data_IF_651703318202
#
_entry.id   IF_651703318202
#
_cell.length_a   1.000
_cell.length_b   1.000
_cell.length_c   1.000
_cell.angle_alpha   90.00
_cell.angle_beta   90.00
_cell.angle_gamma   90.00
#
_symmetry.space_group_name_H-M   'P 1'
#
loop_
_entity.id
_entity.type
_entity.pdbx_description
1 polymer ?
#
# COMPACT_ATOMS: atom_id res chain seq x y z
N UNK A 1 53.63 -0.80 39.77
CA UNK A 1 52.22 -1.51 39.50
C UNK A 1 51.34 -1.03 39.52
N UNK A 2 50.42 0.12 39.68
CA UNK A 2 49.13 0.65 39.90
C UNK A 2 48.69 0.75 38.40
N UNK A 3 49.74 1.55 37.40
CA UNK A 3 49.47 1.82 35.76
C UNK A 3 49.48 0.47 34.89
N UNK A 4 49.01 -0.71 35.24
CA UNK A 4 48.64 -1.58 34.31
C UNK A 4 47.51 -2.03 34.85
N UNK A 5 47.06 -2.39 35.84
CA UNK A 5 45.57 -2.63 36.37
C UNK A 5 44.90 -1.51 35.75
N UNK A 6 45.15 -0.31 35.83
CA UNK A 6 44.25 0.72 35.33
C UNK A 6 44.14 0.51 33.49
N UNK A 7 44.80 0.06 32.82
CA UNK A 7 45.07 0.11 31.61
C UNK A 7 44.17 -1.18 31.31
N UNK A 8 44.16 -1.97 32.33
CA UNK A 8 43.53 -3.38 31.36
C UNK A 8 42.25 -2.50 32.14
N UNK A 9 41.63 -2.21 33.22
CA UNK A 9 40.14 -1.68 33.27
C UNK A 9 39.58 -1.60 32.37
N UNK A 10 40.54 -0.19 31.92
CA UNK A 10 40.30 0.88 30.59
C UNK A 10 40.01 0.50 29.43
N UNK A 11 40.57 -0.60 29.31
CA UNK A 11 41.07 -1.61 27.91
C UNK A 11 38.81 -2.47 28.06
N UNK A 12 38.71 -3.15 28.99
CA UNK A 12 37.80 -3.29 29.21
C UNK A 12 36.19 -2.46 29.29
N UNK A 13 36.29 -1.70 29.75
CA UNK A 13 35.09 -0.71 29.41
C UNK A 13 35.51 -0.08 27.90
N UNK A 14 36.33 0.04 27.09
CA UNK A 14 35.97 0.47 25.97
C UNK A 14 35.25 -1.14 25.04
N UNK A 15 35.64 -2.45 25.88
CA UNK A 15 35.29 -3.49 24.73
C UNK A 15 33.74 -3.21 24.87
N UNK A 16 33.25 -2.88 26.56
CA UNK A 16 31.53 -3.14 26.57
C UNK A 16 31.04 -1.55 26.02
N UNK A 17 31.48 -0.51 25.74
CA UNK A 17 31.18 0.44 24.94
C UNK A 17 30.68 -0.10 23.78
N UNK A 18 31.99 -0.59 22.90
CA UNK A 18 31.75 -1.23 21.83
C UNK A 18 30.67 -2.03 21.65
N UNK A 19 30.23 -3.10 22.36
CA UNK A 19 29.45 -4.01 22.75
C UNK A 19 28.15 -3.07 22.91
N UNK A 20 28.00 -2.28 23.53
CA UNK A 20 26.55 -1.48 23.61
C UNK A 20 26.55 -0.43 22.35
N UNK A 21 27.50 0.13 21.62
CA UNK A 21 27.00 0.83 20.49
C UNK A 21 26.68 0.00 19.28
N UNK A 22 27.15 -1.08 18.93
CA UNK A 22 27.11 -2.53 18.16
C UNK A 22 24.95 -2.94 18.46
N UNK A 23 25.08 -2.41 19.52
CA UNK A 23 23.48 -2.64 19.89
C UNK A 23 22.62 -1.76 19.91
N UNK A 24 22.91 -0.71 20.09
CA UNK A 24 22.28 0.62 19.82
C UNK A 24 22.20 0.62 18.33
N UNK A 25 22.96 0.33 17.40
CA UNK A 25 23.21 0.26 15.78
C UNK A 25 22.60 -0.48 15.28
N UNK A 26 22.32 -1.78 15.66
CA UNK A 26 21.16 -2.70 15.93
C UNK A 26 19.89 -2.03 15.44
N UNK A 27 19.65 -1.66 16.67
CA UNK A 27 18.31 -1.01 17.45
C UNK A 27 18.03 -0.16 16.31
N UNK A 28 18.76 1.06 16.29
CA UNK A 28 18.37 2.12 15.29
C UNK A 28 18.48 1.88 13.94
N UNK A 29 19.07 0.68 13.33
CA UNK A 29 18.79 -0.22 12.04
C UNK A 29 17.32 -1.09 11.98
N UNK A 30 17.18 -1.53 13.16
CA UNK A 30 16.15 -2.05 13.31
C UNK A 30 14.21 -1.05 13.04
N UNK A 31 14.56 0.05 13.81
CA UNK A 31 13.85 1.28 13.76
C UNK A 31 13.23 2.16 13.24
N UNK A 32 14.05 2.00 12.16
CA UNK A 32 14.66 2.76 10.87
C UNK A 32 13.62 2.01 9.52
N UNK A 33 13.58 0.93 9.66
CA UNK A 33 12.69 -0.38 8.99
C UNK A 33 11.72 -0.17 9.41
N UNK A 34 11.75 -0.41 11.01
CA UNK A 34 9.84 -0.56 10.97
C UNK A 34 9.04 1.06 10.63
N UNK A 35 10.41 2.73 11.03
CA UNK A 35 9.37 3.73 10.32
C UNK A 35 9.08 3.46 9.13
N UNK A 36 9.73 3.35 8.45
CA UNK A 36 9.43 3.38 6.85
C UNK A 36 8.68 2.17 6.47
N UNK A 37 7.75 1.19 7.22
CA UNK A 37 6.83 0.31 6.77
C UNK A 37 5.96 0.85 6.94
N UNK A 38 5.62 1.89 8.45
CA UNK A 38 4.38 2.20 9.04
C UNK A 38 4.57 3.57 7.97
N UNK A 39 5.18 4.09 7.86
CA UNK A 39 4.94 5.07 6.63
C UNK A 39 4.04 5.23 5.00
N UNK A 40 5.02 3.99 4.27
CA UNK A 40 4.19 3.11 3.78
C UNK A 40 3.31 2.60 3.76
N UNK A 41 2.71 1.85 4.56
CA UNK A 41 1.27 1.50 5.25
C UNK A 41 0.53 2.53 5.31
N UNK A 42 0.65 3.67 5.83
CA UNK A 42 -0.39 4.86 5.98
C UNK A 42 -0.45 5.09 4.58
N UNK A 43 0.53 5.18 3.71
CA UNK A 43 0.30 5.87 2.61
C UNK A 43 -0.87 5.52 1.42
N UNK A 44 -0.90 3.93 1.84
CA UNK A 44 -1.21 2.99 1.38
C UNK A 44 -3.14 3.16 1.55
N UNK A 45 -2.86 3.10 3.14
CA UNK A 45 -4.42 3.45 3.44
C UNK A 45 -5.15 5.11 3.07
N UNK A 46 -4.16 5.82 3.13
CA UNK A 46 -5.00 6.85 2.73
C UNK A 46 -5.20 6.88 1.37
N UNK A 47 -5.46 5.82 0.43
CA UNK A 47 -5.77 5.73 -0.92
C UNK A 47 -6.85 5.04 -0.47
N UNK A 48 -6.79 4.29 0.53
CA UNK A 48 -8.29 3.59 0.75
C UNK A 48 -7.90 1.88 0.44
N UNK A 49 -6.61 1.40 0.46
CA UNK A 49 -5.78 0.45 0.17
C UNK A 49 -5.66 -0.58 1.72
N UNK A 50 -6.78 -1.33 2.26
CA UNK A 50 -6.61 -1.43 3.83
C UNK A 50 -5.83 -3.27 3.56
N UNK A 51 -5.56 -3.71 4.83
CA UNK A 51 -5.00 -5.12 4.62
C UNK A 51 -6.45 -5.73 5.03
N UNK A 52 -6.72 -7.10 4.37
CA UNK A 52 -7.94 -7.66 4.17
C UNK A 52 -7.91 -8.16 5.83
N UNK A 53 -9.12 -8.29 6.02
CA UNK A 53 -9.75 -8.90 7.35
C UNK A 53 -9.79 -10.52 7.42
N UNK A 54 -9.26 -10.74 6.70
CA UNK A 54 -9.70 -12.20 6.28
C UNK A 54 -8.39 -13.30 7.00
N UNK A 55 -8.45 -14.02 7.89
CA UNK A 55 -7.45 -14.96 8.38
C UNK A 55 -7.30 -16.04 7.20
N UNK A 56 -6.10 -16.01 6.41
CA UNK A 56 -6.05 -17.17 5.62
C UNK A 56 -5.46 -18.27 6.04
N UNK A 57 -6.17 -19.15 6.83
CA UNK A 57 -6.03 -20.49 7.50
C UNK A 57 -5.56 -22.01 6.64
N UNK A 58 -6.15 -22.47 4.87
CA UNK A 58 -5.65 -23.05 4.88
C UNK A 58 -5.62 -23.30 3.07
N UNK A 59 -5.03 -22.50 2.55
CA UNK A 59 -4.02 -22.64 0.94
C UNK A 59 -3.16 -21.83 0.75
N UNK A 60 -1.88 -22.15 1.12
CA UNK A 60 -0.66 -21.56 1.03
C UNK A 60 -0.71 -20.87 -0.31
N UNK A 61 -0.96 -21.78 -1.68
CA UNK A 61 -0.14 -20.78 -3.02
C UNK A 61 -1.78 -20.32 -3.54
N UNK A 62 -2.83 -19.93 -2.98
CA UNK A 62 -3.70 -18.77 -3.29
C UNK A 62 -3.39 -17.95 -2.01
N UNK A 63 -2.92 -17.54 -1.10
CA UNK A 63 -2.37 -16.86 -0.51
C UNK A 63 -0.95 -15.82 -0.58
N UNK A 64 -0.61 -16.78 -1.62
CA UNK A 64 0.69 -16.17 -1.82
C UNK A 64 0.92 -15.76 -3.19
N UNK A 65 -0.64 -15.69 -3.77
CA UNK A 65 -1.22 -15.23 -5.17
C UNK A 65 -1.48 -13.85 -4.83
N UNK A 66 -2.51 -13.50 -3.73
CA UNK A 66 -3.67 -12.81 -3.15
C UNK A 66 -2.27 -11.77 -2.43
N UNK A 67 -1.04 -12.07 -1.45
CA UNK A 67 -0.16 -11.40 -1.10
C UNK A 67 0.49 -10.56 -2.39
N UNK A 68 0.93 -11.26 -3.13
CA UNK A 68 1.62 -10.55 -4.77
C UNK A 68 0.65 -9.55 -5.22
N UNK A 69 -0.39 -9.99 -5.69
CA UNK A 69 -1.64 -8.93 -6.26
C UNK A 69 -1.70 -7.54 -5.44
N UNK A 70 -1.34 -7.63 -3.98
CA UNK A 70 -1.57 -6.69 -2.93
C UNK A 70 -0.69 -6.18 -3.22
N UNK A 71 1.01 -6.69 -2.99
CA UNK A 71 2.10 -5.94 -2.97
C UNK A 71 2.42 -4.94 -4.32
N UNK A 72 1.46 -5.67 -5.06
CA UNK A 72 1.51 -4.80 -6.60
C UNK A 72 0.53 -3.84 -6.67
N UNK A 73 -0.37 -3.94 -5.86
CA UNK A 73 -1.23 -2.44 -6.01
C UNK A 73 -0.43 -1.65 -4.68
N UNK A 74 0.17 -1.75 -3.63
CA UNK A 74 0.96 -1.07 -3.03
C UNK A 74 2.04 -0.11 -3.59
N UNK A 75 2.86 -1.43 -4.70
CA UNK A 75 4.05 -0.78 -5.79
C UNK A 75 3.27 0.30 -6.62
N UNK A 76 2.19 0.25 -7.02
CA UNK A 76 1.58 1.26 -7.79
C UNK A 76 0.85 2.60 -7.09
N UNK A 77 0.52 2.12 -5.85
CA UNK A 77 -0.11 3.63 -4.95
C UNK A 77 1.85 4.29 -4.81
N UNK A 78 2.29 3.59 -4.06
CA UNK A 78 3.71 4.40 -4.17
C UNK A 78 4.58 5.19 -4.90
N UNK A 79 4.31 4.77 -6.37
CA UNK A 79 5.22 4.76 -6.98
C UNK A 79 4.05 6.01 -8.12
N UNK A 80 2.58 6.00 -7.85
CA UNK A 80 1.66 7.18 -8.59
C UNK A 80 1.27 6.42 -9.84
N UNK A 81 1.39 5.28 -10.16
CA UNK A 81 1.18 4.67 -11.45
C UNK A 81 -0.19 4.09 -11.42
N UNK A 82 -1.03 4.22 -10.19
CA UNK A 82 -2.50 3.82 -9.73
C UNK A 82 -3.11 4.51 -10.59
N UNK A 83 -3.35 6.15 -10.41
CA UNK A 83 -3.74 7.11 -11.10
C UNK A 83 -3.08 7.73 -12.25
N UNK A 84 -3.57 8.08 -13.22
CA UNK A 84 -2.92 9.02 -14.09
C UNK A 84 -3.66 10.75 -13.32
N UNK A 85 -2.89 11.61 -14.17
CA UNK A 85 -3.43 13.12 -13.93
C UNK A 85 -2.18 14.19 -14.41
N UNK A 86 -2.76 14.63 -15.16
CA UNK A 86 -2.30 16.20 -15.38
C UNK A 86 -1.50 16.77 -14.60
N UNK A 87 -0.38 17.13 -14.23
CA UNK A 87 0.36 18.37 -12.96
C UNK A 87 0.12 19.58 -13.92
N UNK A 88 0.25 19.97 -14.68
CA UNK A 88 -0.21 21.77 -15.11
C UNK A 88 -1.14 22.43 -14.53
N UNK A 89 -2.04 21.93 -13.82
CA UNK A 89 -3.23 22.38 -13.30
C UNK A 89 -2.88 23.30 -12.27
N UNK A 90 -3.80 24.73 -12.70
CA UNK A 90 -3.34 25.62 -12.08
C UNK A 90 -4.52 26.38 -11.06
N UNK A 91 -4.44 26.94 -10.01
CA UNK A 91 -5.55 27.45 -8.74
C UNK A 91 -5.45 29.15 -8.57
N UNK A 92 -5.72 29.90 -8.91
CA UNK A 92 -5.84 31.26 -8.80
C UNK A 92 -4.86 31.81 -9.28
N UNK A 93 -3.76 31.30 -10.50
CA UNK A 93 -2.85 31.34 -11.14
C UNK A 93 -1.52 30.83 -10.17
N UNK A 94 -1.52 29.54 -9.00
CA UNK A 94 -1.24 29.29 -8.33
C UNK A 94 -0.46 27.59 -8.67
N UNK A 95 0.60 27.35 -9.45
CA UNK A 95 0.64 25.72 -9.73
C UNK A 95 0.39 24.77 -8.37
N UNK A 96 1.02 25.43 -7.50
CA UNK A 96 1.50 24.61 -6.20
C UNK A 96 0.07 24.22 -5.66
N UNK A 97 -1.06 24.86 -5.66
CA UNK A 97 -2.57 24.51 -5.20
C UNK A 97 -2.63 23.96 -6.48
N UNK A 98 -2.60 24.45 -7.35
CA UNK A 98 -3.14 23.02 -8.43
C UNK A 98 -2.40 21.56 -8.59
N UNK A 99 -1.15 21.64 -8.21
CA UNK A 99 -0.60 20.41 -8.02
C UNK A 99 -0.99 19.66 -6.60
N UNK A 100 -1.53 20.31 -5.72
CA UNK A 100 -1.75 19.65 -4.54
C UNK A 100 -3.38 19.04 -4.67
N UNK A 101 -3.86 19.97 -5.44
CA UNK A 101 -5.65 19.65 -5.91
C UNK A 101 -5.94 18.56 -6.49
N UNK A 102 -5.13 18.27 -7.39
CA UNK A 102 -4.74 17.31 -8.32
C UNK A 102 -4.67 16.30 -7.53
N UNK A 103 -3.75 16.11 -6.55
CA UNK A 103 -2.92 14.52 -5.53
C UNK A 103 -4.03 14.56 -4.92
N UNK A 104 -4.61 15.36 -4.20
CA UNK A 104 -5.78 15.00 -3.37
C UNK A 104 -7.23 14.43 -4.10
N UNK A 105 -7.29 15.06 -5.22
CA UNK A 105 -8.29 14.35 -6.31
C UNK A 105 -8.31 13.13 -6.62
N UNK A 106 -6.91 12.79 -7.10
CA UNK A 106 -6.33 11.33 -7.07
C UNK A 106 -6.22 10.47 -6.23
N UNK A 107 -6.68 10.75 -4.98
CA UNK A 107 -5.89 10.04 -3.79
C UNK A 107 -8.10 10.36 -3.46
N UNK A 108 -8.60 11.07 -3.92
CA UNK A 108 -9.93 10.88 -3.27
C UNK A 108 -10.80 9.66 -4.46
N UNK A 109 -10.37 9.45 -5.62
CA UNK A 109 -10.60 8.89 -6.52
C UNK A 109 -10.71 7.38 -6.62
N UNK A 110 -9.05 7.01 -6.34
CA UNK A 110 -8.55 5.67 -6.11
C UNK A 110 -9.49 5.33 -4.64
N UNK A 111 -9.38 6.19 -3.56
CA UNK A 111 -9.78 5.94 -2.23
C UNK A 111 -11.63 5.43 -2.28
N UNK A 112 -12.45 6.34 -3.14
CA UNK A 112 -14.01 5.83 -3.80
C UNK A 112 -13.42 4.22 -4.33
N UNK A 113 -12.79 4.23 -5.15
CA UNK A 113 -12.64 3.13 -6.13
C UNK A 113 -12.41 1.64 -4.93
N UNK A 114 -11.62 1.84 -4.55
CA UNK A 114 -10.91 0.94 -3.66
C UNK A 114 -12.11 0.20 -2.33
N UNK A 115 -12.59 1.44 -2.28
CA UNK A 115 -13.67 0.69 -0.81
C UNK A 115 -14.90 0.11 -1.49
N UNK A 116 -15.35 0.95 -3.03
CA UNK A 116 -16.44 0.14 -3.88
C UNK A 116 -15.96 -1.04 -3.98
N UNK A 117 -15.09 -1.65 -4.81
CA UNK A 117 -14.11 -2.38 -5.06
C UNK A 117 -13.99 -3.78 -3.76
N UNK A 118 -13.68 -3.08 -2.54
CA UNK A 118 -13.67 -4.25 -1.35
C UNK A 118 -14.89 -4.73 -0.90
N UNK A 119 -16.01 -4.05 -0.93
CA UNK A 119 -17.51 -4.25 -0.59
C UNK A 119 -17.89 -5.20 -1.52
N UNK A 120 -17.56 -4.77 -3.12
CA UNK A 120 -18.04 -5.96 -4.00
C UNK A 120 -17.13 -7.19 -3.81
N UNK A 121 -16.35 -7.66 -3.52
CA UNK A 121 -15.26 -8.48 -2.89
C UNK A 121 -15.21 -8.97 -1.58
N UNK A 122 -16.00 -8.49 -1.04
CA UNK A 122 -16.58 -9.27 0.22
C UNK A 122 -16.94 -9.63 0.28
N UNK A 123 -18.48 -9.47 -0.96
CA UNK A 123 -19.49 -10.32 -1.22
C UNK A 123 -19.89 -11.26 -2.28
N UNK A 124 -18.31 -11.36 -2.79
CA UNK A 124 -18.25 -12.21 -4.05
C UNK A 124 -18.56 -13.58 -3.83
N UNK A 125 -19.11 -14.57 -4.52
CA UNK A 125 -19.82 -16.05 -4.31
C UNK A 125 -19.40 -16.81 -5.38
N UNK A 126 -19.97 -17.57 -5.40
CA UNK A 126 -20.06 -18.28 -7.03
C UNK A 126 -20.52 -18.26 -8.11
N UNK A 127 -22.25 -18.18 -7.45
CA UNK A 127 -23.18 -17.57 -8.43
C UNK A 127 -23.39 -16.39 -8.70
N UNK A 128 -22.37 -15.24 -8.29
CA UNK A 128 -22.97 -13.65 -8.40
C UNK A 128 -21.31 -13.23 -9.03
N UNK A 129 -20.06 -13.88 -9.44
CA UNK A 129 -18.69 -13.50 -10.35
C UNK A 129 -19.19 -12.45 -11.46
N UNK A 130 -19.71 -12.95 -12.32
CA UNK A 130 -20.13 -12.41 -13.29
C UNK A 130 -20.67 -10.74 -12.75
N UNK A 131 -22.06 -10.81 -12.30
CA UNK A 131 -22.17 -9.67 -11.78
C UNK A 131 -21.57 -8.64 -11.00
N UNK A 132 -20.81 -9.38 -10.19
CA UNK A 132 -19.56 -8.46 -9.31
C UNK A 132 -18.49 -7.83 -10.28
N UNK A 133 -18.24 -8.49 -11.59
CA UNK A 133 -17.45 -7.61 -12.04
C UNK A 133 -17.88 -6.85 -13.20
N UNK A 134 -19.04 -7.39 -14.13
CA UNK A 134 -19.96 -5.59 -13.99
C UNK A 134 -19.87 -4.99 -13.13
N UNK A 135 -20.42 -4.79 -12.02
CA UNK A 135 -20.47 -3.62 -11.02
C UNK A 135 -19.04 -3.48 -10.96
N UNK A 136 -17.84 -4.00 -10.41
CA UNK A 136 -16.49 -3.46 -10.22
C UNK A 136 -16.57 -2.26 -11.90
N UNK A 137 -16.94 -2.83 -12.96
CA UNK A 137 -16.57 -2.10 -14.34
C UNK A 137 -17.64 -0.53 -14.19
N UNK A 138 -18.69 -0.67 -13.61
CA UNK A 138 -20.23 0.34 -13.43
C UNK A 138 -18.93 1.42 -12.32
N UNK A 139 -18.52 0.83 -11.37
CA UNK A 139 -17.60 1.76 -10.62
C UNK A 139 -16.53 2.37 -11.03
N UNK A 140 -16.03 1.86 -11.83
CA UNK A 140 -14.93 2.25 -12.62
C UNK A 140 -15.21 3.12 -13.61
N UNK A 141 -15.93 3.31 -14.43
CA UNK A 141 -16.96 3.95 -15.51
C UNK A 141 -17.29 5.16 -14.72
N UNK A 142 -17.65 4.83 -13.46
CA UNK A 142 -18.70 6.01 -13.13
C UNK A 142 -17.47 7.10 -12.11
N UNK A 143 -16.89 6.28 -11.36
CA UNK A 143 -15.59 7.37 -11.01
C UNK A 143 -14.85 8.20 -11.63
N UNK A 144 -14.27 7.33 -13.53
CA UNK A 144 -13.49 8.12 -14.40
C UNK A 144 -14.22 9.21 -14.96
N UNK A 145 -15.73 9.38 -14.52
CA UNK A 145 -16.41 10.54 -15.08
C UNK A 145 -15.71 11.70 -14.54
N UNK A 146 -16.03 11.58 -12.88
CA UNK A 146 -15.78 12.09 -11.71
C UNK A 146 -13.97 13.28 -11.85
N UNK A 147 -13.28 12.63 -12.49
CA UNK A 147 -12.16 12.54 -13.22
C UNK A 147 -11.93 13.69 -14.60
N UNK A 148 -12.84 13.59 -15.36
CA UNK A 148 -12.86 13.88 -16.61
C UNK A 148 -12.09 15.99 -16.37
N UNK A 149 -12.61 16.75 -15.79
CA UNK A 149 -12.45 17.64 -15.78
C UNK A 149 -11.07 18.12 -15.64
N UNK A 150 -10.41 17.33 -14.73
CA UNK A 150 -9.12 17.68 -13.70
C UNK A 150 -7.94 16.73 -14.87
N UNK A 151 -8.48 15.97 -15.44
CA UNK A 151 -7.67 15.09 -16.78
C UNK A 151 -7.10 13.78 -15.86
N UNK A 152 -8.02 13.04 -14.93
CA UNK A 152 -7.47 12.53 -13.64
C UNK A 152 -8.17 11.00 -14.04
N UNK A 153 -7.43 10.11 -13.71
CA UNK A 153 -8.62 8.48 -13.84
C UNK A 153 -7.83 7.71 -13.85
N UNK A 154 -8.05 6.68 -12.99
CA UNK A 154 -7.59 5.10 -12.30
C UNK A 154 -7.38 4.67 -13.82
N UNK A 155 -5.97 4.28 -13.71
CA UNK A 155 -5.25 3.07 -14.56
C UNK A 155 -5.97 1.60 -15.18
N UNK A 156 -5.98 1.59 -15.90
CA UNK A 156 -6.28 0.44 -16.34
C UNK A 156 -5.47 -0.77 -15.47
N UNK A 157 -4.38 -0.59 -15.71
CA UNK A 157 -3.69 -2.04 -14.96
C UNK A 157 -3.89 -2.28 -13.68
N UNK A 158 -4.20 -0.97 -12.62
CA UNK A 158 -4.73 -0.93 -11.58
C UNK A 158 -5.87 -1.35 -11.26
N UNK A 159 -7.02 -1.35 -12.06
CA UNK A 159 -8.26 -2.07 -12.38
C UNK A 159 -8.45 -3.21 -12.50
N UNK A 160 -6.86 -3.72 -13.30
CA UNK A 160 -7.20 -5.41 -14.11
C UNK A 160 -6.57 -6.21 -12.22
N UNK A 161 -5.43 -5.56 -11.86
CA UNK A 161 -4.78 -5.79 -10.25
C UNK A 161 -6.58 -6.20 -9.51
N UNK A 162 -7.54 -5.15 -9.77
CA UNK A 162 -8.53 -5.41 -8.34
C UNK A 162 -9.69 -6.75 -8.86
N UNK A 163 -9.52 -6.82 -10.15
CA UNK A 163 -10.65 -8.00 -11.30
C UNK A 163 -9.61 -9.23 -10.87
N UNK A 164 -8.37 -9.16 -10.53
CA UNK A 164 -6.90 -10.47 -10.66
C UNK A 164 -7.34 -10.88 -9.09
N UNK A 165 -7.61 -9.85 -8.02
CA UNK A 165 -7.55 -10.25 -6.62
C UNK A 165 -9.14 -10.77 -6.40
N UNK A 166 -10.17 -10.37 -6.59
CA UNK A 166 -11.51 -10.60 -7.14
C UNK A 166 -11.86 -12.06 -7.61
N UNK A 167 -10.47 -12.64 -8.75
CA UNK A 167 -10.57 -13.81 -8.71
C UNK A 167 -10.12 -14.74 -8.29
N UNK A 168 -9.31 -14.71 -7.56
CA UNK A 168 -8.38 -14.94 -6.58
C UNK A 168 -9.17 -15.21 -5.47
N UNK A 169 -9.53 -14.41 -5.17
CA UNK A 169 -10.50 -14.58 -3.58
C UNK A 169 -11.73 -15.69 -4.11
N UNK A 170 -12.13 -15.39 -5.07
CA UNK A 170 -13.53 -16.51 -5.55
C UNK A 170 -12.58 -18.03 -5.16
N UNK A 171 -11.85 -17.53 -5.77
CA UNK A 171 -11.25 -19.64 -6.20
C UNK A 171 -11.27 -20.24 -4.52
N UNK A 172 -10.95 -19.32 -3.55
CA UNK A 172 -10.57 -19.88 -2.29
C UNK A 172 -11.98 -19.92 -1.69
N UNK A 173 -12.92 -19.53 -1.84
CA UNK A 173 -14.32 -19.71 -1.88
C UNK A 173 -15.04 -20.70 -1.87
N UNK A 174 -14.28 -21.10 -3.20
CA UNK A 174 -14.92 -22.82 -3.55
C UNK A 174 -14.23 -24.01 -2.84
N UNK A 175 -13.78 -23.90 -2.47
CA UNK A 175 -12.58 -24.51 -2.06
C UNK A 175 -13.23 -25.77 -0.49
N UNK A 176 -13.63 -24.09 0.73
CA UNK A 176 -14.34 -24.42 1.69
C UNK A 176 -15.65 -24.16 1.67
#
# INVERSE_FOLDING_TARGET
MTNMSEITKQKSLIVAYNDEINELNSTIKGLKKSIITFSDEILVQDFGLYEPRYSFVNADSYKAELINIRNMQKSMIKDGSAVSGDADWQVNGSAVRGRKMIKDMQKLLLRAFNSECDEIINKVKYNNYDSSVKKMKRSFNAIAKLGVTMAISITSDYYDLKIRFKSSVRRKKKQN
#
